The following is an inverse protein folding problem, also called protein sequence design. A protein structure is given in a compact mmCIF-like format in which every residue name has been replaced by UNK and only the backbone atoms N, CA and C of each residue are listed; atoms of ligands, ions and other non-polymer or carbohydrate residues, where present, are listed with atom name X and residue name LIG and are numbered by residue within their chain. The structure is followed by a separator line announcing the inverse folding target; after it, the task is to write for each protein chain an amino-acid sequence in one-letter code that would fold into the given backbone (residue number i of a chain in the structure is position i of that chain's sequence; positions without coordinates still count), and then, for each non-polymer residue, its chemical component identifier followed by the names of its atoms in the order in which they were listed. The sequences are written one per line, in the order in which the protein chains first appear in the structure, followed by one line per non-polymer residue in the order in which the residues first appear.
data_IF_992021187700
#
_entry.id   IF_992021187700
#
_cell.length_a   1.000
_cell.length_b   1.000
_cell.length_c   1.000
_cell.angle_alpha   90.00
_cell.angle_beta   90.00
_cell.angle_gamma   90.00
#
_symmetry.space_group_name_H-M   'P 1'
#
loop_
_entity.id
_entity.type
_entity.pdbx_description
1 polymer ?
#
# COMPACT_ATOMS: atom_id res chain seq x y z
N UNK A 1 40.54 20.37 39.05
CA UNK A 1 40.25 19.86 37.72
C UNK A 1 38.87 20.97 36.61
N UNK A 2 39.75 21.56 35.52
CA UNK A 2 38.40 21.81 34.58
C UNK A 2 37.04 21.44 34.30
N UNK A 3 36.15 21.89 34.47
CA UNK A 3 34.52 21.44 33.95
C UNK A 3 35.05 20.99 32.80
N UNK A 4 35.01 19.62 32.76
CA UNK A 4 34.82 18.67 30.59
C UNK A 4 33.80 19.47 29.90
N UNK A 5 32.64 20.21 30.50
CA UNK A 5 31.37 20.56 29.80
C UNK A 5 31.96 21.93 29.15
N UNK A 6 33.08 22.89 29.59
CA UNK A 6 33.56 23.50 29.04
C UNK A 6 34.75 23.32 27.58
N UNK A 7 34.61 22.02 27.76
CA UNK A 7 35.15 21.67 26.55
C UNK A 7 34.22 21.50 25.27
N UNK A 8 33.18 21.05 25.41
CA UNK A 8 32.04 20.90 24.38
C UNK A 8 32.11 21.82 23.12
N UNK A 9 32.78 21.17 22.32
CA UNK A 9 32.78 22.80 20.91
C UNK A 9 31.26 23.52 20.67
N UNK A 10 31.41 24.61 20.35
CA UNK A 10 30.55 25.14 20.36
C UNK A 10 29.75 24.99 18.77
N UNK A 11 27.83 24.99 18.80
CA UNK A 11 27.17 24.54 17.45
C UNK A 11 27.82 25.34 16.41
N UNK A 12 28.62 26.50 16.31
CA UNK A 12 28.90 26.99 15.10
C UNK A 12 30.25 26.61 14.55
N UNK A 13 30.97 26.10 15.90
CA UNK A 13 32.29 25.27 15.61
C UNK A 13 32.04 23.87 14.18
N UNK A 14 31.27 23.67 15.35
CA UNK A 14 30.71 22.39 14.77
C UNK A 14 29.98 22.00 12.92
N UNK A 15 29.32 23.53 13.11
CA UNK A 15 28.02 23.40 11.69
C UNK A 15 29.24 24.32 10.61
N UNK A 16 31.02 24.06 10.95
CA UNK A 16 32.00 24.28 10.04
C UNK A 16 33.02 23.48 9.79
N UNK A 17 32.47 22.02 10.30
CA UNK A 17 32.99 20.72 10.14
C UNK A 17 32.54 19.92 8.71
N UNK A 18 33.45 19.77 7.43
CA UNK A 18 33.11 19.85 5.95
C UNK A 18 31.85 18.64 6.21
N UNK A 19 32.13 17.61 6.65
CA UNK A 19 31.21 16.34 6.83
C UNK A 19 29.43 17.00 7.10
N UNK A 20 29.44 18.04 8.51
CA UNK A 20 28.24 18.41 8.41
C UNK A 20 27.83 19.87 7.42
N UNK A 21 28.84 20.81 7.00
CA UNK A 21 28.52 21.66 5.79
C UNK A 21 27.43 20.50 4.13
N UNK A 22 28.17 19.28 4.50
CA UNK A 22 27.54 18.63 3.06
C UNK A 22 26.37 18.78 3.34
N UNK A 23 26.31 17.92 4.89
CA UNK A 23 25.03 17.59 5.39
C UNK A 23 23.99 18.42 5.31
N UNK A 24 24.32 19.86 5.72
CA UNK A 24 23.41 20.85 5.66
C UNK A 24 23.22 20.87 4.30
N UNK A 25 23.71 21.19 2.98
CA UNK A 25 22.90 21.19 1.70
C UNK A 25 22.28 19.91 1.62
N UNK A 26 22.58 18.90 2.15
CA UNK A 26 21.23 18.11 1.45
C UNK A 26 20.12 17.35 2.34
N UNK A 27 20.31 17.53 4.16
CA UNK A 27 19.37 17.89 4.71
C UNK A 27 19.04 18.88 5.73
N UNK A 28 19.14 19.71 5.14
CA UNK A 28 18.76 21.06 5.72
C UNK A 28 19.45 21.61 6.73
N UNK A 29 20.01 22.94 7.41
CA UNK A 29 20.52 23.21 8.37
C UNK A 29 20.02 23.43 9.92
N UNK A 30 18.61 23.45 9.50
CA UNK A 30 17.77 23.32 10.93
C UNK A 30 17.76 21.37 11.47
N UNK A 31 17.97 20.35 10.51
CA UNK A 31 17.92 18.94 11.11
C UNK A 31 19.72 19.12 11.48
N UNK A 32 20.39 19.58 10.34
CA UNK A 32 21.94 19.11 11.50
C UNK A 32 22.36 19.98 12.79
N UNK A 33 21.37 20.94 12.93
CA UNK A 33 21.34 22.27 14.08
C UNK A 33 21.44 21.34 15.21
N UNK A 34 20.07 20.17 14.90
CA UNK A 34 19.48 19.52 16.19
C UNK A 34 20.12 18.22 16.20
N UNK A 35 21.17 17.22 15.34
CA UNK A 35 21.91 16.59 15.56
C UNK A 35 23.02 16.75 16.51
N UNK A 36 23.44 17.88 15.93
CA UNK A 36 24.41 18.56 16.66
C UNK A 36 24.03 19.29 18.18
N UNK A 37 23.01 19.46 18.28
CA UNK A 37 22.53 19.74 19.99
C UNK A 37 22.54 18.14 20.79
N UNK A 38 21.85 17.58 20.28
CA UNK A 38 21.89 15.95 20.71
C UNK A 38 23.11 15.36 20.89
N UNK A 39 23.98 15.29 20.54
CA UNK A 39 25.33 14.99 20.81
C UNK A 39 25.92 15.89 21.66
N UNK A 40 25.67 17.44 21.45
CA UNK A 40 26.51 18.00 22.44
C UNK A 40 25.88 18.19 23.96
N UNK A 41 24.10 17.86 23.84
CA UNK A 41 23.59 17.43 25.35
C UNK A 41 24.66 15.74 25.93
N UNK A 42 24.38 14.68 25.27
CA UNK A 42 24.78 13.68 25.70
C UNK A 42 26.72 13.87 26.03
N UNK A 43 27.21 14.86 25.22
CA UNK A 43 28.79 15.68 25.82
C UNK A 43 28.15 15.90 27.49
N UNK A 44 27.74 17.04 27.55
CA UNK A 44 26.89 17.48 28.51
C UNK A 44 26.90 16.69 30.07
N UNK A 45 26.01 15.36 29.85
CA UNK A 45 25.50 14.51 30.48
C UNK A 45 26.93 13.44 30.96
N UNK A 46 27.58 13.46 30.28
CA UNK A 46 28.95 12.88 30.62
C UNK A 46 29.07 11.34 29.91
N UNK A 47 27.93 11.38 28.57
CA UNK A 47 27.87 9.95 27.96
C UNK A 47 28.55 9.67 26.52
N UNK A 48 29.31 10.34 26.42
CA UNK A 48 30.33 10.93 25.23
C UNK A 48 31.45 11.86 25.26
N UNK A 49 32.63 11.84 24.95
CA UNK A 49 33.57 12.54 25.78
C UNK A 49 33.43 14.23 24.58
N UNK A 50 33.75 15.44 24.97
CA UNK A 50 33.52 16.60 24.39
C UNK A 50 34.50 16.46 23.32
N UNK A 51 35.44 16.25 22.81
CA UNK A 51 36.25 15.50 21.41
C UNK A 51 35.14 14.99 20.59
N UNK A 52 34.77 14.06 20.82
CA UNK A 52 33.55 12.99 20.28
C UNK A 52 32.30 13.41 19.70
N UNK A 53 32.32 14.66 19.79
CA UNK A 53 31.07 15.44 19.81
C UNK A 53 30.38 15.78 17.95
N UNK A 54 31.42 15.80 17.07
CA UNK A 54 31.60 15.90 15.61
C UNK A 54 31.25 14.34 15.62
N UNK A 55 32.07 13.53 15.89
CA UNK A 55 32.18 12.39 15.19
C UNK A 55 30.85 11.58 15.56
N UNK A 56 30.39 12.00 17.17
CA UNK A 56 28.76 11.37 16.40
C UNK A 56 28.30 12.23 16.46
N UNK A 57 27.93 13.54 16.04
CA UNK A 57 26.93 14.01 15.37
C UNK A 57 26.93 13.68 14.00
N UNK A 58 27.84 13.18 13.41
CA UNK A 58 28.15 12.88 12.02
C UNK A 58 27.63 11.57 12.08
N UNK A 59 27.73 10.75 12.64
CA UNK A 59 27.54 8.90 12.86
C UNK A 59 26.07 9.05 13.13
N UNK A 60 25.08 10.11 13.61
CA UNK A 60 23.76 10.70 14.02
C UNK A 60 23.10 10.72 12.87
N UNK A 61 23.62 11.31 12.09
CA UNK A 61 23.04 12.27 10.65
C UNK A 61 21.90 10.89 9.95
N UNK A 62 20.83 11.58 9.84
CA UNK A 62 19.40 10.44 9.15
C UNK A 62 20.23 10.40 7.38
N UNK A 63 20.00 9.30 6.84
CA UNK A 63 20.21 9.07 5.48
C UNK A 63 18.85 9.91 4.78
N UNK A 64 17.94 10.72 5.07
CA UNK A 64 17.47 11.03 4.13
C UNK A 64 16.69 12.69 5.44
N UNK A 65 15.98 13.44 4.40
CA UNK A 65 15.26 14.69 5.34
C UNK A 65 14.40 14.39 6.47
N UNK A 66 13.73 12.72 5.54
CA UNK A 66 12.62 12.49 6.66
C UNK A 66 12.41 11.36 7.52
N UNK A 67 11.97 11.34 8.00
CA UNK A 67 11.26 9.97 8.94
C UNK A 67 11.12 8.54 8.99
N UNK A 68 10.62 8.77 7.77
CA UNK A 68 10.68 7.25 7.51
C UNK A 68 12.11 6.30 6.80
N UNK A 69 11.77 5.35 7.30
CA UNK A 69 13.38 4.30 7.26
C UNK A 69 13.19 3.50 6.46
N UNK A 70 14.21 2.83 5.11
CA UNK A 70 13.91 1.53 4.40
C UNK A 70 13.70 0.52 5.62
N UNK A 71 12.59 -0.32 4.78
CA UNK A 71 12.63 -1.75 6.01
C UNK A 71 13.03 -2.88 4.79
N UNK A 72 13.78 -4.20 4.56
CA UNK A 72 13.35 -5.34 4.22
C UNK A 72 12.39 -5.75 4.88
N UNK A 73 11.41 -6.02 3.68
CA UNK A 73 10.19 -6.96 4.55
C UNK A 73 10.31 -8.49 4.60
N UNK A 74 10.91 -9.06 5.68
CA UNK A 74 10.90 -10.68 5.96
C UNK A 74 9.90 -11.11 6.68
N UNK A 75 8.78 -10.79 6.33
CA UNK A 75 7.15 -11.15 7.29
C UNK A 75 6.95 -11.97 6.42
N UNK A 76 6.98 -12.16 5.28
CA UNK A 76 6.29 -13.45 4.26
C UNK A 76 4.58 -12.71 3.60
N UNK A 77 4.49 -11.12 4.54
CA UNK A 77 3.19 -10.39 4.03
C UNK A 77 3.25 -9.83 3.34
N UNK A 78 2.75 -9.80 1.62
CA UNK A 78 2.96 -9.52 0.92
C UNK A 78 2.69 -8.10 0.77
N UNK A 79 1.58 -7.89 0.86
CA UNK A 79 0.81 -6.00 1.18
C UNK A 79 0.48 -5.81 2.51
N UNK A 80 1.53 -5.59 3.44
CA UNK A 80 2.20 -5.37 4.03
C UNK A 80 1.21 -4.01 4.96
N UNK A 81 0.21 -3.79 5.66
CA UNK A 81 -0.39 -2.33 5.69
C UNK A 81 0.82 -1.13 6.56
N UNK A 82 1.32 -1.76 7.81
CA UNK A 82 2.30 -1.42 9.10
C UNK A 82 3.76 -0.69 8.07
N UNK A 83 3.80 -1.32 6.83
CA UNK A 83 5.23 -1.61 5.77
C UNK A 83 4.91 -0.40 4.89
N UNK A 84 3.91 0.04 4.83
CA UNK A 84 3.45 0.51 3.61
C UNK A 84 2.68 -0.09 2.14
N UNK A 85 2.22 -1.03 2.57
CA UNK A 85 2.11 -2.11 1.43
C UNK A 85 2.56 -2.45 0.30
N UNK A 86 2.00 -2.02 -0.57
CA UNK A 86 2.96 -2.51 -2.15
C UNK A 86 4.14 -1.52 -2.27
N UNK A 87 5.34 -2.75 -2.56
CA UNK A 87 6.66 -1.86 -3.09
C UNK A 87 6.19 -1.14 -4.72
N UNK A 88 6.88 -0.48 -5.01
CA UNK A 88 7.16 0.25 -6.52
C UNK A 88 8.39 -0.72 -7.13
N UNK A 89 7.72 -0.65 -8.28
CA UNK A 89 8.80 -1.47 -8.74
C UNK A 89 9.38 -0.21 -9.47
N UNK A 90 11.18 -0.86 -10.05
CA UNK A 90 12.26 0.09 -10.44
C UNK A 90 11.48 1.29 -11.56
N UNK A 91 11.05 0.35 -12.64
CA UNK A 91 9.92 1.36 -13.56
C UNK A 91 9.39 2.52 -12.81
N UNK A 92 8.38 2.40 -12.12
CA UNK A 92 7.72 3.27 -11.35
C UNK A 92 8.52 4.04 -10.35
N UNK A 93 9.65 3.33 -9.55
CA UNK A 93 10.09 4.47 -8.38
C UNK A 93 10.87 5.71 -9.97
N UNK A 94 11.64 5.24 -10.88
CA UNK A 94 12.34 6.32 -12.18
C UNK A 94 11.06 6.86 -12.41
N UNK A 95 10.08 6.79 -12.64
CA UNK A 95 9.16 7.59 -13.36
C UNK A 95 8.06 8.51 -11.95
N UNK A 96 8.57 7.96 -10.62
CA UNK A 96 8.16 9.24 -9.54
C UNK A 96 8.90 10.02 -9.48
N UNK A 97 10.46 9.55 -9.48
CA UNK A 97 11.97 10.62 -9.50
C UNK A 97 11.92 11.65 -10.92
N UNK A 98 11.42 10.98 -12.03
CA UNK A 98 10.53 12.12 -13.34
C UNK A 98 10.04 13.38 -13.06
N UNK A 99 8.75 12.73 -12.08
CA UNK A 99 7.32 13.05 -11.71
C UNK A 99 7.94 14.14 -10.62
N UNK A 100 8.80 14.09 -9.77
CA UNK A 100 9.30 15.09 -8.59
C UNK A 100 9.81 16.36 -9.67
N UNK A 101 9.92 16.44 -10.61
CA UNK A 101 10.13 18.10 -11.81
C UNK A 101 8.95 18.51 -12.80
N UNK A 102 9.18 19.11 -13.29
CA UNK A 102 8.50 19.54 -14.16
C UNK A 102 7.99 18.35 -15.19
N UNK A 103 6.66 18.28 -15.55
CA UNK A 103 6.27 17.00 -16.28
C UNK A 103 5.07 17.55 -17.23
N UNK A 104 4.45 17.37 -18.06
CA UNK A 104 3.16 17.35 -18.95
C UNK A 104 2.00 16.83 -18.48
N UNK A 105 1.94 16.69 -17.58
CA UNK A 105 0.56 16.16 -16.72
C UNK A 105 -0.76 16.48 -16.89
N UNK A 106 -0.86 17.57 -17.54
CA UNK A 106 -2.33 18.64 -17.91
C UNK A 106 -1.44 19.41 -19.30
N UNK A 107 -0.70 18.66 -20.12
CA UNK A 107 -0.13 20.02 -20.87
C UNK A 107 0.59 19.05 -22.31
N UNK A 108 -0.15 19.59 -23.17
CA UNK A 108 0.19 18.94 -24.67
C UNK A 108 1.08 19.67 -25.29
N UNK A 109 2.22 18.97 -25.79
CA UNK A 109 3.64 19.26 -25.78
C UNK A 109 3.78 19.41 -27.08
N UNK A 110 2.75 19.27 -28.34
CA UNK A 110 2.66 18.97 -29.29
C UNK A 110 1.94 20.44 -30.23
N UNK A 111 0.84 20.83 -29.16
CA UNK A 111 0.31 21.65 -29.35
C UNK A 111 -0.27 22.74 -28.52
N UNK A 112 0.85 22.82 -27.56
CA UNK A 112 1.26 23.78 -26.02
C UNK A 112 -0.24 24.27 -25.55
N UNK A 113 -0.70 23.43 -25.82
CA UNK A 113 -2.12 23.87 -24.60
C UNK A 113 -2.29 22.65 -23.56
N UNK A 114 -4.19 23.08 -23.00
CA UNK A 114 -3.69 22.12 -22.49
C UNK A 114 -4.81 20.89 -22.27
N UNK A 115 -4.40 19.96 -21.47
CA UNK A 115 -4.20 18.42 -21.83
C UNK A 115 -5.51 17.73 -20.81
N UNK A 116 -6.04 16.36 -21.13
CA UNK A 116 -6.61 15.75 -20.03
C UNK A 116 -5.31 15.23 -18.82
N UNK A 117 -5.85 15.08 -17.29
CA UNK A 117 -4.45 15.23 -16.75
C UNK A 117 -4.46 13.80 -16.51
N UNK A 118 -3.12 12.99 -16.55
CA UNK A 118 -2.65 11.59 -16.62
C UNK A 118 -3.74 10.74 -17.51
N UNK A 119 -3.37 11.58 -18.39
CA UNK A 119 -3.74 10.65 -19.91
C UNK A 119 -2.90 9.38 -20.38
N UNK A 120 -1.73 9.34 -19.78
CA UNK A 120 -1.37 7.90 -20.28
C UNK A 120 -1.85 6.84 -18.97
N UNK A 121 -1.51 7.39 -17.96
CA UNK A 121 -2.08 6.23 -17.07
C UNK A 121 -3.79 6.14 -17.26
N UNK A 122 -4.58 6.83 -17.51
CA UNK A 122 -5.87 6.64 -17.97
C UNK A 122 -5.55 5.67 -19.12
N UNK A 123 -5.26 5.27 -19.76
CA UNK A 123 -4.89 4.87 -21.34
C UNK A 123 -4.67 3.33 -20.33
N UNK A 124 -3.88 3.26 -19.84
CA UNK A 124 -3.07 2.44 -19.34
C UNK A 124 -4.05 1.21 -18.72
N UNK A 125 -4.66 1.93 -18.05
CA UNK A 125 -5.92 1.23 -17.39
C UNK A 125 -7.07 0.92 -17.30
N UNK A 126 -7.20 1.68 -19.33
CA UNK A 126 -8.54 1.05 -20.36
C UNK A 126 -7.88 -0.43 -20.76
N UNK A 127 -6.50 -0.22 -21.23
CA UNK A 127 -5.70 -1.54 -21.37
C UNK A 127 -5.89 -2.77 -20.87
N UNK A 128 -5.68 -2.39 -19.44
CA UNK A 128 -5.63 -3.11 -18.59
C UNK A 128 -6.94 -3.85 -18.13
N UNK A 129 -8.14 -3.37 -18.15
CA UNK A 129 -9.04 -3.41 -18.20
C UNK A 129 -10.46 -3.44 -19.06
N UNK A 130 -9.74 -4.14 -20.07
CA UNK A 130 -10.62 -3.52 -21.54
C UNK A 130 -12.14 -4.26 -21.73
N UNK A 131 -12.84 -4.70 -20.48
CA UNK A 131 -14.62 -4.68 -19.99
C UNK A 131 -14.88 -2.87 -19.78
N UNK A 132 -14.02 -2.78 -19.41
CA UNK A 132 -14.22 -0.85 -18.99
C UNK A 132 -14.59 -0.11 -20.01
N UNK A 133 -15.65 0.63 -20.09
CA UNK A 133 -15.87 1.59 -21.28
C UNK A 133 -15.12 2.87 -21.05
N UNK A 134 -15.12 3.19 -19.39
CA UNK A 134 -14.65 4.50 -19.31
C UNK A 134 -13.76 3.95 -17.75
N UNK A 135 -12.87 4.74 -17.74
CA UNK A 135 -12.22 4.55 -16.49
C UNK A 135 -11.61 6.27 -16.22
N UNK A 136 -11.75 6.29 -14.73
CA UNK A 136 -11.12 7.30 -14.01
C UNK A 136 -10.35 6.54 -12.69
N UNK A 137 -9.39 7.61 -11.91
CA UNK A 137 -8.66 7.31 -10.90
C UNK A 137 -8.72 8.59 -9.86
N UNK A 138 -8.81 8.37 -8.37
CA UNK A 138 -8.79 9.61 -7.61
C UNK A 138 -7.81 9.28 -6.68
N UNK A 139 -7.72 9.77 -5.41
CA UNK A 139 -6.92 9.53 -4.51
C UNK A 139 -6.44 7.97 -3.75
N UNK A 140 -7.37 7.63 -3.08
CA UNK A 140 -8.02 6.34 -2.69
C UNK A 140 -8.86 5.65 -3.28
N UNK A 141 -9.20 4.65 -2.76
CA UNK A 141 -10.61 3.30 -2.93
C UNK A 141 -11.88 3.90 -1.96
N UNK A 142 -11.66 5.06 -0.55
CA UNK A 142 -12.20 4.91 0.10
C UNK A 142 -12.89 6.66 -0.89
N UNK A 143 -12.04 7.64 -1.05
CA UNK A 143 -12.82 8.79 -2.29
C UNK A 143 -13.11 8.14 -3.39
N UNK A 144 -12.64 6.41 -3.84
CA UNK A 144 -13.71 6.18 -5.01
C UNK A 144 -14.84 6.23 -4.55
N UNK A 145 -15.50 5.45 -3.50
CA UNK A 145 -17.12 5.46 -3.14
C UNK A 145 -17.19 6.66 -2.61
N UNK A 146 -17.15 7.50 -1.78
CA UNK A 146 -17.16 8.41 -1.31
C UNK A 146 -17.68 9.32 -3.10
N UNK A 147 -17.00 9.49 -3.74
CA UNK A 147 -17.32 10.13 -4.76
C UNK A 147 -18.89 9.64 -5.86
N UNK A 148 -18.65 8.04 -5.80
CA UNK A 148 -20.29 6.71 -6.40
C UNK A 148 -21.23 7.59 -5.57
N UNK A 149 -20.69 7.99 -3.77
CA UNK A 149 -22.62 7.95 -2.90
C UNK A 149 -22.34 9.44 -3.55
N UNK A 150 -21.30 10.33 -3.76
CA UNK A 150 -22.12 11.93 -3.39
C UNK A 150 -22.36 12.01 -5.24
N UNK A 151 -22.49 11.64 -5.95
CA UNK A 151 -22.74 11.29 -7.60
C UNK A 151 -24.17 10.63 -7.98
N UNK A 152 -24.27 9.78 -7.55
CA UNK A 152 -25.44 8.63 -7.44
C UNK A 152 -26.63 8.40 -6.46
N UNK A 153 -26.13 8.92 -4.84
CA UNK A 153 -27.08 8.53 -4.06
C UNK A 153 -27.39 9.58 -3.18
N UNK A 154 -26.81 11.02 -3.84
CA UNK A 154 -27.28 12.22 -2.98
C UNK A 154 -28.69 12.22 -2.71
N UNK A 155 -28.82 12.04 -1.06
CA UNK A 155 -30.02 12.10 -0.53
C UNK A 155 -31.24 10.98 -0.66
N UNK A 156 -30.84 9.76 -1.51
CA UNK A 156 -30.75 8.45 -1.59
C UNK A 156 -30.31 7.10 -0.95
N UNK A 157 -30.86 6.10 -1.06
CA UNK A 157 -30.28 4.84 -0.26
C UNK A 157 -29.54 4.26 -0.87
N UNK A 158 -28.36 3.71 -0.28
CA UNK A 158 -27.13 2.90 -0.73
C UNK A 158 -27.51 1.26 0.26
N UNK A 159 -28.00 0.27 -0.91
CA UNK A 159 -28.55 -0.81 -0.21
C UNK A 159 -27.39 -1.90 -0.59
N UNK A 160 -27.10 -2.38 0.73
CA UNK A 160 -26.07 -3.21 1.42
C UNK A 160 -26.11 -4.30 1.86
N UNK A 161 -25.29 -5.70 1.50
CA UNK A 161 -25.45 -6.26 2.75
C UNK A 161 -25.10 -6.54 4.36
N UNK A 162 -25.98 -6.91 4.90
CA UNK A 162 -24.85 -7.05 6.47
C UNK A 162 -23.84 -7.27 6.64
N UNK A 163 -23.10 -8.62 6.21
CA UNK A 163 -22.18 -9.13 6.22
C UNK A 163 -21.35 -8.90 5.03
N UNK A 164 -21.14 -7.81 4.61
CA UNK A 164 -20.03 -6.62 3.89
C UNK A 164 -20.34 -5.30 4.37
N UNK A 165 -21.09 -4.93 5.57
CA UNK A 165 -20.14 -3.91 6.13
C UNK A 165 -18.82 -3.71 7.27
N UNK A 166 -18.02 -2.95 6.32
CA UNK A 166 -16.57 -3.94 6.86
C UNK A 166 -15.92 -2.47 7.93
N UNK A 167 -15.10 -2.90 8.88
CA UNK A 167 -13.80 -1.67 9.45
C UNK A 167 -12.81 -2.47 8.47
N UNK A 168 -12.04 -1.09 7.95
CA UNK A 168 -10.78 -1.46 7.51
C UNK A 168 -9.47 -0.30 8.68
N UNK A 169 -8.43 -1.09 8.41
CA UNK A 169 -7.17 0.03 9.11
C UNK A 169 -7.49 0.86 10.50
N UNK A 170 -7.06 1.38 10.76
CA UNK A 170 -7.69 2.47 11.67
C UNK A 170 -9.07 2.92 11.82
N UNK A 171 -9.69 2.17 12.17
CA UNK A 171 -11.37 2.71 12.58
C UNK A 171 -12.12 3.18 11.18
N UNK A 172 -11.85 3.32 10.39
CA UNK A 172 -12.32 3.61 8.67
C UNK A 172 -13.67 2.58 8.54
N UNK A 173 -14.93 2.88 8.64
CA UNK A 173 -16.19 2.99 8.53
C UNK A 173 -17.01 3.37 7.28
N UNK A 174 -16.89 1.68 6.65
CA UNK A 174 -17.68 2.04 5.27
C UNK A 174 -19.21 3.05 5.13
N UNK A 175 -19.52 2.73 6.68
CA UNK A 175 -21.17 3.23 6.66
C UNK A 175 -21.06 4.81 6.85
N UNK A 176 -20.10 5.15 8.28
CA UNK A 176 -19.99 6.41 8.35
C UNK A 176 -19.24 7.40 6.89
N UNK A 177 -18.32 6.84 6.07
CA UNK A 177 -18.04 7.73 5.06
C UNK A 177 -19.14 7.98 4.48
N UNK A 178 -19.71 6.83 4.04
CA UNK A 178 -21.20 7.35 3.04
C UNK A 178 -22.29 8.20 3.89
N UNK A 179 -22.63 7.86 5.01
CA UNK A 179 -23.65 9.21 5.19
C UNK A 179 -23.34 10.07 5.59
N UNK A 180 -21.96 10.64 5.47
CA UNK A 180 -20.92 11.53 5.27
C UNK A 180 -21.55 12.62 4.69
N UNK A 181 -21.95 11.66 2.85
CA UNK A 181 -22.24 12.61 1.88
C UNK A 181 -24.06 12.86 1.92
N UNK A 182 -24.17 12.41 3.09
CA UNK A 182 -26.00 13.11 2.98
C UNK A 182 -26.75 11.29 2.56
N UNK A 183 -26.36 10.67 1.69
CA UNK A 183 -26.41 9.11 1.57
C UNK A 183 -27.19 8.25 2.91
N UNK A 184 -28.23 7.76 2.07
CA UNK A 184 -28.85 6.67 3.84
C UNK A 184 -28.38 5.14 3.29
N UNK A 185 -27.65 4.42 4.46
CA UNK A 185 -27.60 3.24 4.30
C UNK A 185 -28.70 2.34 4.87
N UNK A 186 -28.88 1.40 3.65
CA UNK A 186 -29.78 0.47 3.75
C UNK A 186 -29.59 -0.53 3.66
N UNK A 187 -29.38 -1.26 4.86
CA UNK A 187 -28.90 -2.64 5.47
C UNK A 187 -29.96 -3.82 4.61
N UNK A 188 -29.39 -4.72 4.69
CA UNK A 188 -29.90 -6.09 4.05
C UNK A 188 -29.75 -7.17 4.58
N UNK A 189 -30.36 -8.24 4.52
CA UNK A 189 -30.05 -10.05 5.12
C UNK A 189 -29.41 -9.85 6.82
N UNK A 190 -28.38 -10.77 6.94
CA UNK A 190 -28.22 -10.49 8.33
C UNK A 190 -26.47 -10.94 7.79
N UNK A 191 -25.59 -11.06 8.67
CA UNK A 191 -23.99 -10.90 9.28
C UNK A 191 -23.34 -12.34 7.88
N UNK A 192 -23.90 -13.56 8.44
CA UNK A 192 -23.59 -14.55 7.38
C UNK A 192 -24.34 -14.88 6.26
N UNK A 193 -25.76 -14.89 6.14
CA UNK A 193 -26.86 -14.68 5.25
C UNK A 193 -27.14 -13.74 4.60
N UNK A 194 -26.78 -13.45 3.05
CA UNK A 194 -27.86 -12.46 2.38
C UNK A 194 -28.34 -13.55 1.41
N UNK A 195 -29.79 -13.13 1.01
CA UNK A 195 -30.60 -13.67 -0.45
C UNK A 195 -30.90 -12.44 -1.13
N UNK A 196 -31.23 -12.28 -2.93
CA UNK A 196 -31.41 -12.03 -3.61
C UNK A 196 -32.58 -11.08 -3.12
N UNK A 197 -33.72 -11.87 -2.70
CA UNK A 197 -35.34 -11.36 -2.10
C UNK A 197 -35.25 -10.40 -0.75
N UNK A 198 -33.77 -10.04 -0.45
CA UNK A 198 -33.50 -9.77 0.73
C UNK A 198 -33.21 -7.88 0.24
N UNK A 199 -32.25 -7.98 -1.01
CA UNK A 199 -32.29 -6.89 -1.82
C UNK A 199 -33.70 -6.51 -2.57
N UNK A 200 -34.19 -7.22 -3.61
CA UNK A 200 -35.49 -6.83 -3.99
C UNK A 200 -36.38 -6.16 -2.85
N UNK A 201 -36.86 -6.38 -1.75
CA UNK A 201 -37.70 -6.50 -1.06
C UNK A 201 -37.17 -4.53 -0.06
N UNK A 202 -36.01 -4.37 -0.65
CA UNK A 202 -35.30 -2.69 -0.25
C UNK A 202 -35.41 -1.73 -0.94
N UNK A 203 -35.64 -2.57 -2.27
CA UNK A 203 -35.28 -1.13 -3.55
C UNK A 203 -37.18 -0.92 -3.63
N UNK A 204 -36.56 0.75 -3.98
CA UNK A 204 -37.48 1.86 -4.16
C UNK A 204 -37.29 2.88 -4.88
N UNK A 205 -38.31 3.68 -4.93
CA UNK A 205 -38.09 5.24 -5.79
C UNK A 205 -36.32 5.48 -5.06
N UNK A 206 -36.70 5.60 -3.79
CA UNK A 206 -35.67 6.00 -3.43
C UNK A 206 -34.00 5.67 -3.15
N UNK A 207 -34.15 4.16 -4.02
CA UNK A 207 -32.88 3.59 -3.93
C UNK A 207 -31.84 4.35 -5.16
N UNK A 208 -30.89 5.32 -4.25
CA UNK A 208 -29.38 5.79 -5.84
C UNK A 208 -28.49 3.93 -6.13
N UNK A 209 -28.09 3.30 -5.06
CA UNK A 209 -27.75 1.84 -6.08
C UNK A 209 -27.68 1.30 -4.90
N UNK A 210 -27.30 -0.72 -4.96
CA UNK A 210 -27.12 -1.36 -4.78
C UNK A 210 -25.55 -1.54 -4.93
N UNK A 211 -25.02 -1.90 -3.20
CA UNK A 211 -23.88 -1.56 -2.99
C UNK A 211 -23.03 -3.21 -2.54
N UNK A 212 -22.39 -3.79 -3.41
CA UNK A 212 -21.30 -4.81 -3.49
C UNK A 212 -19.91 -4.89 -2.88
N UNK A 213 -19.64 -5.03 -2.10
CA UNK A 213 -18.51 -4.92 -1.19
C UNK A 213 -17.76 -6.15 -0.88
N UNK A 214 -16.49 -6.22 -1.34
CA UNK A 214 -15.41 -8.29 -0.79
C UNK A 214 -15.50 -7.27 0.50
N UNK A 215 -15.20 -8.41 1.47
CA UNK A 215 -15.02 -8.47 2.99
C UNK A 215 -13.01 -8.81 2.96
N UNK A 216 -12.61 -7.96 2.00
CA UNK A 216 -11.08 -8.13 1.63
C UNK A 216 -9.68 -8.53 3.16
N UNK A 217 -10.58 -8.21 4.09
CA UNK A 217 -9.27 -8.15 5.62
C UNK A 217 -10.03 -9.42 6.52
N UNK A 218 -11.37 -9.83 6.31
CA UNK A 218 -11.56 -11.34 7.30
C UNK A 218 -12.50 -12.30 6.13
N UNK A 219 -13.04 -13.36 7.03
CA UNK A 219 -13.75 -14.22 6.12
C UNK A 219 -14.29 -14.69 7.43
N UNK A 220 -15.71 -14.95 6.40
CA UNK A 220 -16.96 -15.64 7.57
C UNK A 220 -16.90 -17.21 7.42
N UNK A 221 -16.71 -17.92 7.93
CA UNK A 221 -17.03 -19.37 7.96
C UNK A 221 -18.18 -20.00 8.49
N UNK A 222 -18.51 -21.25 7.57
CA UNK A 222 -20.26 -22.20 8.19
C UNK A 222 -21.16 -21.78 7.60
N UNK A 223 -21.78 -21.80 8.07
CA UNK A 223 -23.34 -21.70 7.15
C UNK A 223 -23.32 -20.13 6.63
N UNK A 224 -22.54 -19.68 5.48
CA UNK A 224 -22.87 -18.75 4.79
C UNK A 224 -23.34 -18.73 3.79
N UNK A 225 -24.43 -17.44 3.14
CA UNK A 225 -24.64 -17.40 1.63
C UNK A 225 -24.39 -15.92 1.39
N UNK A 226 -24.15 -15.20 0.27
CA UNK A 226 -24.15 -14.55 -0.40
C UNK A 226 -24.33 -14.29 -1.61
N UNK A 227 -25.50 -12.85 -2.65
CA UNK A 227 -25.80 -12.89 -3.53
C UNK A 227 -24.60 -12.44 -4.59
N UNK A 228 -24.41 -12.77 -5.92
CA UNK A 228 -23.49 -13.08 -7.02
C UNK A 228 -24.06 -11.26 -7.73
N UNK A 229 -22.74 -10.97 -8.17
CA UNK A 229 -22.99 -9.83 -9.17
C UNK A 229 -24.46 -10.00 -10.42
N UNK A 230 -24.22 -11.17 -11.14
CA UNK A 230 -24.91 -11.45 -12.02
C UNK A 230 -26.28 -11.63 -11.38
N UNK A 231 -26.43 -12.12 -10.06
CA UNK A 231 -27.74 -12.17 -9.62
C UNK A 231 -27.85 -10.76 -8.98
N UNK A 232 -27.38 -9.73 -8.54
CA UNK A 232 -28.03 -8.32 -8.73
C UNK A 232 -27.65 -7.65 -9.37
N UNK A 233 -27.67 -7.74 -10.35
CA UNK A 233 -27.81 -6.95 -11.82
C UNK A 233 -28.91 -7.22 -12.58
N UNK A 234 -29.94 -8.51 -11.99
CA UNK A 234 -31.11 -9.03 -12.48
C UNK A 234 -32.41 -7.55 -12.06
N UNK A 235 -32.32 -7.26 -10.70
CA UNK A 235 -32.65 -6.20 -10.14
C UNK A 235 -32.64 -4.62 -10.62
N UNK A 236 -33.64 -4.04 -11.01
CA UNK A 236 -34.06 -2.95 -11.34
C UNK A 236 -33.07 -1.74 -10.70
N UNK A 237 -31.58 -1.50 -10.24
CA UNK A 237 -30.60 -0.93 -10.06
C UNK A 237 -30.03 -0.28 -10.24
N UNK A 238 -28.87 0.27 -9.70
CA UNK A 238 -27.37 0.36 -10.59
C UNK A 238 -26.87 -0.44 -9.09
N UNK A 239 -25.69 -1.31 -9.52
CA UNK A 239 -25.24 -2.21 -8.87
C UNK A 239 -23.39 -1.74 -9.14
N UNK A 240 -22.97 -1.42 -7.76
CA UNK A 240 -21.59 -0.86 -7.68
C UNK A 240 -20.74 -1.61 -7.03
N UNK A 241 -20.05 -2.57 -7.61
CA UNK A 241 -19.21 -3.14 -6.92
C UNK A 241 -17.71 -3.08 -6.25
N UNK A 242 -17.27 -2.82 -4.97
CA UNK A 242 -15.63 -2.66 -4.54
C UNK A 242 -15.39 -3.72 -4.46
N UNK A 243 -14.58 -4.22 -5.27
CA UNK A 243 -13.26 -5.43 -5.56
C UNK A 243 -12.50 -5.34 -4.08
N UNK A 244 -12.01 -3.81 -3.81
CA UNK A 244 -11.38 -3.13 -3.18
C UNK A 244 -9.92 -3.74 -3.42
N UNK A 245 -9.72 -4.70 -3.51
CA UNK A 245 -8.28 -5.70 -3.36
C UNK A 245 -7.06 -5.13 -4.49
N UNK A 246 -7.30 -4.25 -5.38
CA UNK A 246 -7.07 -3.85 -6.77
C UNK A 246 -6.50 -5.38 -7.60
N UNK A 247 -7.07 -6.18 -7.57
CA UNK A 247 -6.88 -7.35 -8.62
C UNK A 247 -7.95 -6.85 -9.89
N UNK A 248 -6.87 -6.67 -11.34
CA UNK A 248 -7.76 -6.15 -12.01
C UNK A 248 -8.44 -7.39 -12.90
N UNK A 249 -7.50 -8.41 -13.09
CA UNK A 249 -8.30 -9.30 -13.81
C UNK A 249 -7.90 -10.97 -13.22
N UNK A 250 -8.48 -11.68 -12.91
CA UNK A 250 -8.83 -13.14 -12.18
C UNK A 250 -6.91 -13.88 -12.03
N UNK A 251 -6.85 -14.14 -11.11
CA UNK A 251 -5.23 -14.74 -10.48
C UNK A 251 -5.74 -16.35 -10.26
N UNK A 252 -5.04 -17.14 -10.71
CA UNK A 252 -4.60 -18.36 -10.63
C UNK A 252 -4.85 -19.18 -9.06
N UNK A 253 -4.01 -18.23 -8.45
CA UNK A 253 -3.91 -18.79 -7.07
C UNK A 253 -4.79 -17.99 -6.13
N UNK A 254 -5.58 -17.10 -6.14
CA UNK A 254 -6.12 -16.35 -5.56
C UNK A 254 -7.89 -16.37 -6.63
N UNK A 255 -8.32 -17.81 -6.71
CA UNK A 255 -9.36 -17.80 -7.53
C UNK A 255 -10.65 -17.41 -7.02
N UNK A 256 -10.78 -17.29 -5.48
CA UNK A 256 -12.51 -16.74 -4.90
C UNK A 256 -11.94 -15.16 -5.12
N UNK A 257 -11.01 -14.84 -5.36
CA UNK A 257 -10.35 -13.54 -5.13
C UNK A 257 -11.56 -12.45 -6.01
N UNK A 258 -12.03 -11.36 -6.13
CA UNK A 258 -13.12 -10.56 -6.93
C UNK A 258 -12.01 -9.89 -7.48
N UNK A 259 -11.78 -9.86 -9.31
CA UNK A 259 -11.42 -8.76 -9.86
C UNK A 259 -12.01 -7.76 -10.50
N UNK A 260 -11.69 -6.81 -11.21
CA UNK A 260 -12.51 -5.45 -12.11
C UNK A 260 -12.80 -6.25 -13.15
N UNK A 261 -12.65 -7.30 -14.11
CA UNK A 261 -12.69 -7.93 -15.58
C UNK A 261 -14.12 -8.55 -15.14
N UNK A 262 -13.76 -9.54 -14.80
CA UNK A 262 -15.09 -10.53 -13.61
C UNK A 262 -16.45 -9.38 -13.43
N UNK A 263 -15.92 -8.75 -12.62
CA UNK A 263 -17.35 -8.01 -11.76
C UNK A 263 -18.07 -6.80 -13.04
N UNK A 264 -17.10 -6.60 -14.21
CA UNK A 264 -17.97 -6.06 -15.18
C UNK A 264 -18.53 -7.01 -16.11
N UNK A 265 -17.61 -8.14 -16.60
CA UNK A 265 -18.32 -8.69 -17.28
C UNK A 265 -19.81 -9.23 -16.74
N UNK A 266 -19.97 -9.71 -15.36
CA UNK A 266 -21.10 -9.91 -14.63
C UNK A 266 -22.22 -9.08 -15.05
N UNK A 267 -21.95 -8.00 -14.60
CA UNK A 267 -23.54 -7.00 -15.20
C UNK A 267 -22.34 -5.01 -14.26
N UNK A 268 -21.54 -5.44 -13.57
CA UNK A 268 -21.45 -3.95 -12.68
C UNK A 268 -21.45 -3.27 -13.49
N UNK A 269 -22.95 -2.06 -12.75
CA UNK A 269 -22.51 -0.91 -13.73
C UNK A 269 -21.08 0.22 -13.20
N UNK A 270 -20.09 -0.07 -12.36
CA UNK A 270 -19.61 0.66 -11.80
C UNK A 270 -18.65 -0.32 -10.58
N UNK A 271 -17.08 -0.93 -11.31
CA UNK A 271 -16.46 -0.99 -9.97
C UNK A 271 -15.48 -0.16 -9.46
N UNK A 272 -15.05 -0.57 -7.87
CA UNK A 272 -14.07 0.75 -7.42
C UNK A 272 -12.91 -0.51 -6.99
N UNK A 273 -12.01 -0.60 -6.86
CA UNK A 273 -10.38 -1.24 -6.64
C UNK A 273 -9.39 0.02 -5.66
N UNK A 274 -8.85 -0.82 -5.46
CA UNK A 274 -7.68 0.26 -4.34
C UNK A 274 -6.11 -0.32 -5.73
N UNK A 275 -5.22 0.71 -5.58
CA UNK A 275 -4.48 0.80 -6.68
C UNK A 275 -2.58 0.08 -6.17
N UNK A 276 -2.63 0.32 -4.67
CA UNK A 276 -1.49 -0.21 -3.57
C UNK A 276 -1.50 -1.50 -2.85
N UNK A 277 -2.28 -2.64 -3.77
CA UNK A 277 -2.47 -3.85 -3.06
C UNK A 277 -2.11 -4.96 -3.96
N UNK A 278 -3.32 -5.71 -4.50
CA UNK A 278 -3.15 -6.76 -5.95
C UNK A 278 -2.44 -6.23 -6.44
N UNK A 279 -2.61 -4.56 -7.34
CA UNK A 279 -2.31 -4.27 -8.36
C UNK A 279 -0.69 -3.98 -8.22
N UNK A 280 0.14 -3.51 -6.97
CA UNK A 280 1.21 -3.52 -6.74
C UNK A 280 1.63 -1.99 -7.21
N UNK A 281 0.91 -1.04 -7.39
CA UNK A 281 1.27 -0.12 -7.46
C UNK A 281 0.90 0.87 -6.84
N UNK A 282 0.76 2.34 -6.72
CA UNK A 282 0.80 3.35 -5.38
C UNK A 282 -0.80 3.45 -5.03
N UNK A 283 -0.89 4.25 -4.18
CA UNK A 283 -2.14 4.45 -3.58
C UNK A 283 -2.99 5.22 -4.50
N UNK A 284 -3.99 4.70 -4.89
CA UNK A 284 -5.06 5.27 -6.12
C UNK A 284 -6.73 4.78 -5.67
N UNK A 285 -7.22 5.48 -5.82
CA UNK A 285 -8.63 4.81 -6.06
C UNK A 285 -8.99 4.77 -7.59
N UNK A 286 -9.21 3.45 -7.94
CA UNK A 286 -9.72 3.14 -9.76
C UNK A 286 -10.95 3.42 -9.84
N UNK A 287 -11.60 3.20 -10.90
CA UNK A 287 -13.03 3.55 -11.30
C UNK A 287 -12.87 2.72 -12.71
N UNK A 288 -13.85 2.00 -12.67
CA UNK A 288 -14.04 1.47 -14.22
C UNK A 288 -15.57 0.81 -14.48
N UNK A 289 -16.26 1.53 -15.32
CA UNK A 289 -17.29 0.96 -15.67
C UNK A 289 -18.09 1.91 -17.11
N UNK A 290 -19.44 1.77 -17.06
CA UNK A 290 -19.60 2.66 -18.43
C UNK A 290 -19.29 4.33 -18.81
N UNK A 291 -18.90 4.32 -20.00
CA UNK A 291 -18.33 5.69 -20.10
C UNK A 291 -19.44 7.14 -19.53
N UNK A 292 -20.21 6.90 -20.17
CA UNK A 292 -21.04 7.90 -19.63
C UNK A 292 -21.29 7.72 -18.13
N UNK A 293 -21.07 7.03 -17.22
CA UNK A 293 -21.67 6.97 -15.85
C UNK A 293 -19.87 7.20 -15.30
N UNK A 294 -18.72 6.95 -15.40
CA UNK A 294 -17.63 7.34 -15.03
C UNK A 294 -16.92 9.13 -15.60
N UNK A 295 -18.04 9.35 -16.97
CA UNK A 295 -17.97 10.45 -16.90
C UNK A 295 -18.62 11.52 -16.06
N UNK A 296 -19.68 11.39 -15.78
CA UNK A 296 -20.61 11.95 -14.61
C UNK A 296 -19.77 11.97 -13.00
N UNK A 297 -19.05 10.93 -12.87
CA UNK A 297 -18.18 10.77 -11.63
C UNK A 297 -17.02 11.99 -11.43
N UNK A 298 -16.06 12.05 -12.90
CA UNK A 298 -15.73 12.67 -13.02
C UNK A 298 -15.49 14.02 -13.25
N UNK A 299 -16.65 14.76 -13.85
CA UNK A 299 -17.38 15.32 -13.62
C UNK A 299 -17.84 16.23 -12.03
N UNK A 300 -17.63 15.21 -11.71
CA UNK A 300 -18.71 16.05 -10.07
C UNK A 300 -17.92 16.85 -9.41
N UNK A 301 -18.19 17.58 -8.64
CA UNK A 301 -16.79 18.80 -8.43
C UNK A 301 -16.39 18.13 -7.17
N UNK A 302 -16.42 17.35 -6.57
CA UNK A 302 -16.11 16.80 -4.86
C UNK A 302 -14.34 15.71 -6.26
N UNK A 303 -14.82 15.54 -7.55
CA UNK A 303 -13.76 14.76 -8.20
C UNK A 303 -12.40 15.61 -7.97
N UNK A 304 -12.45 17.17 -7.91
CA UNK A 304 -11.64 17.53 -7.68
C UNK A 304 -10.71 17.98 -6.42
N UNK A 305 -11.22 17.93 -5.11
CA UNK A 305 -10.75 17.47 -4.03
C UNK A 305 -10.30 16.45 -3.92
N UNK A 306 -10.47 15.14 -4.83
CA UNK A 306 -9.96 13.81 -4.69
C UNK A 306 -9.06 13.73 -5.35
N UNK A 307 -8.79 14.65 -6.22
CA UNK A 307 -7.71 14.58 -7.59
C UNK A 307 -6.61 13.40 -6.82
N UNK A 308 -6.25 12.85 -7.82
CA UNK A 308 -4.77 12.35 -7.86
C UNK A 308 -3.85 13.47 -8.01
N UNK A 309 -2.99 13.19 -7.65
CA UNK A 309 -1.32 13.77 -7.83
C UNK A 309 -0.33 13.24 -9.08
N UNK A 310 0.23 14.03 -9.28
CA UNK A 310 1.30 13.86 -10.06
C UNK A 310 2.42 12.64 -10.05
N UNK A 311 2.48 11.96 -8.89
CA UNK A 311 3.61 11.29 -8.83
C UNK A 311 2.74 10.11 -8.60
N UNK A 312 1.32 9.79 -7.98
CA UNK A 312 1.04 8.76 -8.14
C UNK A 312 0.63 8.37 -9.68
N UNK A 313 0.29 9.68 -9.88
CA UNK A 313 -0.25 9.52 -12.12
C UNK A 313 0.94 8.76 -12.90
N UNK A 314 2.64 8.88 -12.62
CA UNK A 314 3.19 8.76 -12.79
C UNK A 314 3.80 6.99 -12.47
N UNK A 315 3.83 6.72 -11.40
CA UNK A 315 3.82 5.51 -10.78
C UNK A 315 2.47 4.27 -11.37
N UNK A 316 1.63 4.70 -11.55
CA UNK A 316 0.20 3.95 -11.33
C UNK A 316 0.42 3.37 -12.94
N UNK A 317 0.86 5.21 -14.05
CA UNK A 317 1.11 4.31 -15.55
C UNK A 317 2.41 3.38 -15.42
N UNK A 318 3.49 3.45 -14.85
CA UNK A 318 4.72 2.28 -14.89
C UNK A 318 4.62 1.49 -14.24
N UNK A 319 3.39 1.27 -13.48
CA UNK A 319 3.11 0.12 -13.08
C UNK A 319 2.05 -0.87 -14.03
N UNK A 320 1.25 -0.48 -14.62
CA UNK A 320 0.78 -0.69 -15.34
C UNK A 320 1.30 -1.47 -16.71
N UNK A 321 1.77 0.05 -17.19
CA UNK A 321 2.75 -1.03 -18.37
C UNK A 321 3.98 -1.33 -18.64
N UNK A 322 4.58 -1.22 -17.20
CA UNK A 322 5.96 -1.95 -16.87
C UNK A 322 6.38 -3.44 -16.79
N UNK A 323 7.50 -3.76 -16.30
CA UNK A 323 7.95 -5.54 -15.71
C UNK A 323 6.72 -5.36 -14.41
N UNK A 324 6.63 -6.93 -14.51
CA UNK A 324 5.60 -7.34 -13.16
C UNK A 324 6.27 -6.39 -11.84
N UNK A 325 4.79 -6.38 -10.84
CA UNK A 325 5.37 -5.53 -9.73
C UNK A 325 5.86 -6.85 -8.77
N UNK A 326 6.30 -5.79 -7.59
CA UNK A 326 7.17 -6.73 -6.75
C UNK A 326 6.33 -7.50 -6.00
N UNK A 327 4.63 -7.44 -5.74
CA UNK A 327 3.50 -7.67 -5.43
C UNK A 327 3.17 -8.88 -6.37
N UNK A 328 3.14 -9.09 -7.72
CA UNK A 328 3.08 -10.07 -8.69
C UNK A 328 4.52 -10.79 -8.43
N UNK A 329 5.41 -10.28 -8.67
CA UNK A 329 6.62 -11.25 -8.77
C UNK A 329 6.39 -12.05 -7.18
N UNK A 330 6.31 -11.64 -5.98
CA UNK A 330 6.20 -12.08 -4.72
C UNK A 330 4.61 -13.11 -4.89
N UNK A 331 3.98 -12.58 -5.26
CA UNK A 331 2.97 -13.82 -5.42
C UNK A 331 3.20 -14.72 -6.55
N UNK A 332 3.64 -15.06 -7.15
CA UNK A 332 4.09 -16.41 -8.74
C UNK A 332 5.67 -16.55 -8.34
N UNK A 333 6.23 -16.46 -7.07
CA UNK A 333 7.37 -16.65 -6.72
C UNK A 333 7.50 -17.95 -6.35
N UNK A 334 8.65 -18.81 -7.30
CA UNK A 334 8.78 -20.23 -6.95
C UNK A 334 9.24 -20.73 -5.41
N UNK A 335 8.14 -21.68 -5.06
CA UNK A 335 8.50 -22.44 -3.90
C UNK A 335 10.01 -22.72 -3.53
N UNK A 336 10.18 -23.80 -5.04
CA UNK A 336 11.87 -24.40 -4.79
C UNK A 336 13.08 -23.51 -5.32
N UNK A 337 12.93 -22.17 -5.42
CA UNK A 337 13.59 -21.18 -6.10
C UNK A 337 14.00 -20.78 -4.48
N UNK A 338 13.18 -20.13 -3.66
CA UNK A 338 12.81 -20.16 -2.35
C UNK A 338 13.67 -20.72 -1.15
N UNK A 339 13.33 -21.63 -1.71
CA UNK A 339 14.21 -23.30 -0.63
C UNK A 339 15.42 -23.12 -0.99
N UNK A 340 15.81 -23.20 -2.07
CA UNK A 340 17.32 -23.15 -2.89
C UNK A 340 17.91 -21.80 -2.22
N UNK A 341 17.43 -20.56 -2.63
CA UNK A 341 17.83 -18.69 -1.34
C UNK A 341 17.73 -19.46 -0.24
N UNK A 342 16.66 -20.03 0.89
CA UNK A 342 16.69 -20.34 1.96
C UNK A 342 18.01 -20.82 2.42
N UNK A 343 18.50 -21.95 2.13
CA UNK A 343 19.90 -23.20 2.42
C UNK A 343 20.95 -22.16 1.95
N UNK A 344 21.31 -21.39 1.00
CA UNK A 344 22.33 -20.98 0.89
C UNK A 344 22.51 -19.76 1.84
N UNK A 345 21.66 -18.61 2.23
CA UNK A 345 21.36 -17.70 3.11
C UNK A 345 21.96 -18.16 4.55
N UNK A 346 21.42 -19.45 4.83
CA UNK A 346 21.16 -19.75 5.92
C UNK A 346 22.86 -20.30 6.19
N UNK A 347 23.48 -20.96 4.88
CA UNK A 347 24.70 -21.32 5.51
C UNK A 347 25.68 -20.04 5.47
N UNK A 348 25.65 -18.96 5.42
CA UNK A 348 26.18 -17.78 5.72
C UNK A 348 26.00 -17.23 7.39
N UNK A 349 25.01 -17.77 7.85
CA UNK A 349 24.89 -17.03 9.02
C UNK A 349 25.08 -18.03 10.47
N UNK A 350 25.72 -17.57 11.82
CA UNK A 350 25.71 -18.76 12.36
C UNK A 350 24.43 -18.82 13.26
N UNK A 351 24.07 -19.78 13.18
CA UNK A 351 22.88 -20.18 14.10
C UNK A 351 21.23 -20.44 13.21
N UNK A 352 21.40 -19.96 12.25
CA UNK A 352 20.68 -20.12 11.11
C UNK A 352 19.82 -21.56 10.80
N UNK A 353 18.67 -21.58 10.26
CA UNK A 353 18.19 -23.19 9.51
C UNK A 353 17.30 -22.27 8.35
N UNK A 354 17.62 -22.86 7.52
CA UNK A 354 16.73 -22.95 6.58
C UNK A 354 15.24 -23.99 6.61
N UNK A 355 14.26 -23.10 6.50
CA UNK A 355 12.95 -23.69 7.19
C UNK A 355 11.82 -23.73 5.72
N UNK A 356 10.99 -24.43 5.90
CA UNK A 356 9.73 -24.23 4.85
C UNK A 356 8.66 -23.54 6.00
N UNK A 357 7.93 -22.35 5.47
CA UNK A 357 6.97 -21.71 6.41
C UNK A 357 5.84 -21.17 4.95
N UNK A 358 4.96 -20.89 5.53
CA UNK A 358 3.44 -20.12 4.99
C UNK A 358 3.81 -18.62 4.92
N UNK A 359 3.43 -18.18 4.10
CA UNK A 359 3.33 -16.46 3.71
C UNK A 359 2.26 -16.41 3.33
N UNK A 360 1.33 -15.31 3.16
CA UNK A 360 0.20 -14.77 3.27
C UNK A 360 0.22 -13.28 2.22
N UNK A 361 -0.83 -12.98 2.05
CA UNK A 361 -1.09 -11.91 0.77
C UNK A 361 -1.11 -10.82 1.67
N UNK A 362 -1.82 -10.69 2.87
CA UNK A 362 -1.52 -9.49 3.62
C UNK A 362 -3.19 -8.54 3.83
N UNK A 363 -2.97 -7.49 4.60
CA UNK A 363 -4.46 -6.82 4.75
C UNK A 363 -4.69 -6.29 3.31
N UNK A 364 -4.95 -6.93 2.46
CA UNK A 364 -5.57 -5.76 0.76
C UNK A 364 -6.34 -6.79 0.12
N UNK A 365 -6.34 -7.98 0.70
CA UNK A 365 -6.90 -8.87 -0.16
C UNK A 365 -6.81 -10.21 0.01
N UNK A 366 -7.69 -10.98 -0.79
CA UNK A 366 -6.92 -12.58 -0.92
C UNK A 366 -7.26 -12.96 0.97
N UNK A 367 -8.01 -13.11 2.20
CA UNK A 367 -7.69 -12.89 3.46
C UNK A 367 -8.05 -14.39 3.67
N UNK A 368 -7.09 -15.24 4.08
CA UNK A 368 -6.88 -16.84 4.59
C UNK A 368 -6.36 -17.84 3.78
N UNK A 369 -5.92 -16.93 2.58
CA UNK A 369 -4.65 -17.76 1.31
C UNK A 369 -3.35 -18.13 1.51
N UNK A 370 -3.22 -19.02 1.96
CA UNK A 370 -1.71 -19.58 2.71
C UNK A 370 -1.26 -19.71 0.94
N UNK A 371 0.64 -19.35 1.20
CA UNK A 371 1.53 -19.42 0.42
C UNK A 371 2.47 -20.33 0.35
N UNK A 372 2.97 -21.30 -0.16
CA UNK A 372 4.00 -22.13 0.60
C UNK A 372 5.57 -21.58 0.12
N UNK A 373 6.39 -21.29 0.87
CA UNK A 373 7.14 -20.18 1.07
C UNK A 373 8.52 -20.70 2.36
N UNK A 374 9.58 -20.24 2.01
CA UNK A 374 10.84 -20.56 2.76
C UNK A 374 11.53 -19.25 3.29
N UNK A 375 11.89 -19.59 4.42
CA UNK A 375 12.29 -18.46 5.55
C UNK A 375 14.34 -19.37 6.33
N UNK A 376 14.30 -17.79 6.58
CA UNK A 376 15.87 -17.94 7.58
C UNK A 376 15.15 -17.95 8.78
N UNK A 377 15.45 -19.01 9.72
CA UNK A 377 14.98 -19.36 11.19
C UNK A 377 16.44 -18.92 11.70
N UNK A 378 15.88 -18.36 12.47
CA UNK A 378 17.05 -17.32 13.56
C UNK A 378 16.35 -17.52 15.57
N UNK A 379 16.84 -17.06 16.49
CA UNK A 379 16.55 -17.33 17.75
C UNK A 379 15.51 -15.86 17.41
N UNK A 380 14.37 -15.76 18.50
CA UNK A 380 13.87 -14.77 18.65
C UNK A 380 14.02 -13.16 19.28
N UNK A 381 15.26 -13.65 19.93
CA UNK A 381 16.90 -12.59 20.21
C UNK A 381 16.95 -11.74 18.71
N UNK A 382 16.88 -12.05 17.77
CA UNK A 382 17.31 -11.17 16.49
C UNK A 382 16.06 -10.17 16.07
N UNK A 383 14.96 -10.31 16.63
CA UNK A 383 13.98 -9.84 15.87
C UNK A 383 13.95 -8.59 16.64
N UNK A 384 14.45 -7.96 17.86
CA UNK A 384 14.65 -6.46 18.45
C UNK A 384 15.66 -5.84 17.47
N UNK A 385 16.83 -6.79 17.71
CA UNK A 385 18.11 -5.91 16.60
C UNK A 385 17.74 -5.83 15.65
N UNK A 386 17.58 -6.86 14.97
CA UNK A 386 16.42 -6.60 13.38
C UNK A 386 16.25 -5.32 12.92
N UNK A 387 15.46 -4.69 13.96
CA UNK A 387 14.57 -3.75 13.81
C UNK A 387 15.57 -2.66 13.85
N UNK A 388 16.01 -2.55 14.80
CA UNK A 388 16.94 -1.36 14.93
C UNK A 388 18.58 -1.08 14.22
N UNK A 389 18.48 -2.14 13.17
CA UNK A 389 19.39 -2.33 12.32
C UNK A 389 19.04 -1.09 10.88
N UNK A 390 20.54 -1.07 10.01
CA UNK A 390 20.03 -0.18 8.82
C UNK A 390 20.83 -1.03 7.77
N UNK A 391 19.72 -1.61 6.68
CA UNK A 391 18.39 -1.02 6.71
C UNK A 391 17.54 -1.81 7.64
N UNK A 392 16.48 -1.86 8.56
CA UNK A 392 15.91 -2.42 9.40
C UNK A 392 15.55 -3.76 8.71
N UNK A 393 15.36 -4.94 9.37
CA UNK A 393 14.90 -5.99 8.69
C UNK A 393 13.42 -6.44 10.12
N UNK A 394 11.96 -6.59 9.20
CA UNK A 394 11.42 -7.47 9.74
C UNK A 394 11.03 -8.29 9.79
N UNK A 395 10.97 -9.38 10.08
CA UNK A 395 10.76 -11.19 10.13
C UNK A 395 9.23 -11.46 11.60
N UNK A 396 8.89 -12.56 10.93
CA UNK A 396 7.98 -12.91 12.52
C UNK A 396 8.46 -13.85 13.57
N UNK A 397 7.97 -13.77 14.52
CA UNK A 397 8.04 -14.24 15.53
C UNK A 397 7.37 -15.15 15.77
N UNK A 398 7.45 -16.83 16.00
CA UNK A 398 6.62 -18.20 16.06
C UNK A 398 7.93 -18.97 16.77
N UNK A 399 6.89 -19.35 18.07
CA UNK A 399 7.62 -20.64 18.63
C UNK A 399 9.40 -20.57 18.91
N UNK A 400 9.39 -19.31 19.43
CA UNK A 400 10.88 -18.52 19.95
C UNK A 400 12.23 -18.33 18.83
N UNK A 401 11.37 -18.46 17.49
CA UNK A 401 12.00 -18.72 16.31
C UNK A 401 12.00 -16.70 15.83
N UNK A 402 12.88 -16.31 14.95
CA UNK A 402 12.45 -15.46 14.25
C UNK A 402 12.71 -15.53 13.10
N UNK A 403 11.60 -15.36 11.96
CA UNK A 403 11.69 -15.98 10.66
C UNK A 403 11.75 -14.87 9.70
N UNK A 404 12.86 -15.28 8.65
CA UNK A 404 12.67 -13.88 7.91
C UNK A 404 12.03 -14.93 6.52
N UNK A 405 11.26 -14.90 5.99
CA UNK A 405 10.65 -15.04 5.25
C UNK A 405 11.26 -14.53 3.51
N UNK A 406 11.60 -15.11 2.71
CA UNK A 406 12.10 -15.12 1.55
C UNK A 406 11.01 -14.34 0.29
N UNK A 407 9.79 -15.01 0.82
CA UNK A 407 8.57 -14.84 -0.48
C UNK A 407 8.68 -13.25 -0.42
N UNK A 408 9.04 -12.34 0.52
CA UNK A 408 8.64 -10.36 0.43
C UNK A 408 10.06 -10.47 0.14
N UNK A 409 11.17 -10.96 0.28
CA UNK A 409 12.97 -10.26 0.11
C UNK A 409 13.10 -10.81 -0.98
N UNK A 410 13.23 -9.44 -2.07
CA UNK A 410 14.06 -9.35 -3.52
C UNK A 410 15.33 -10.03 -3.51
N UNK A 411 15.65 -10.63 -4.29
CA UNK A 411 17.04 -11.13 -4.19
C UNK A 411 17.98 -10.31 -4.13
N UNK A 412 18.26 -8.98 -4.51
CA UNK A 412 18.93 -8.08 -4.79
C UNK A 412 18.96 -7.62 -3.29
N UNK A 413 17.97 -7.68 -2.04
CA UNK A 413 18.41 -7.48 -0.82
C UNK A 413 19.15 -8.66 -0.09
N UNK A 414 19.38 -9.56 -0.74
CA UNK A 414 19.98 -10.62 -0.25
C UNK A 414 21.50 -10.51 0.51
N UNK A 415 22.41 -9.50 0.14
CA UNK A 415 23.14 -9.44 0.82
C UNK A 415 23.07 -8.53 1.93
N UNK A 416 22.06 -7.62 1.67
CA UNK A 416 21.78 -6.51 2.86
C UNK A 416 21.35 -7.28 4.18
N UNK A 417 20.51 -8.37 3.36
CA UNK A 417 19.49 -8.98 4.55
C UNK A 417 20.89 -9.63 5.44
N UNK A 418 21.88 -10.10 4.50
CA UNK A 418 23.28 -11.03 5.69
C UNK A 418 23.96 -10.13 6.46
N UNK A 419 24.24 -9.04 5.58
CA UNK A 419 24.75 -7.99 6.73
C UNK A 419 24.46 -7.39 7.89
N UNK A 420 22.70 -7.39 7.75
CA UNK A 420 22.12 -6.71 8.89
C UNK A 420 21.94 -8.02 10.07
N UNK A 421 22.06 -9.21 9.34
CA UNK A 421 21.85 -10.41 10.68
C UNK A 421 23.31 -10.78 11.23
N UNK A 422 24.50 -10.39 10.78
CA UNK A 422 25.59 -10.45 10.90
C UNK A 422 25.80 -9.30 12.00
N UNK A 423 25.56 -8.56 11.52
CA UNK A 423 25.58 -6.95 12.38
C UNK A 423 25.17 -7.16 14.16
N UNK A 424 24.02 -8.23 14.17
CA UNK A 424 22.89 -8.60 15.49
C UNK A 424 23.70 -9.63 16.23
N UNK A 425 24.75 -10.40 15.33
CA UNK A 425 25.58 -11.61 16.16
C UNK A 425 26.35 -10.84 17.61
#
# INVERSE_FOLDING_TARGET
MTDPRRRVPRTDALLADPRLVDAQRLLGRTLVKAVIADAQQLARAGDIAPDDVADHAVAALPVSAASLKPVINATGVIVHTNLGRAPLSRAAVDAVVTASGATDVEFDLATGRRARRGRGALAALGDAVPTAQGVHVVNNNAAALLLAAMTLAPGREIVVSRGELIEIGDGFRLPELMQSTGSRFREVGTTNRTHLRDYADALGPDTGFILKVHPSNYVVSGFTAGVSVAELVTLDATVVVDVGSGLLTPHPLLPEEPDATTALRDGADLVTASGDKLLGGPQAGLLFGSADLVERLRRHPAARALRVDKLTLAALEATLVGPPTPVASALDADVASLKARAVELAGRLPGAEAVDCVAAVGGGGAPGIELPSAAISLSASYAVALRAARPAVVGRVQDGRCLLDLRTVAPEDDEALVAAVLACT
#
